data_IF_947696054632
#
_entry.id   IF_947696054632
#
_cell.length_a   1.000
_cell.length_b   1.000
_cell.length_c   1.000
_cell.angle_alpha   90.00
_cell.angle_beta   90.00
_cell.angle_gamma   90.00
#
_symmetry.space_group_name_H-M   'P 1'
#
loop_
_entity.id
_entity.type
_entity.pdbx_description
1 polymer ?
#
# COMPACT_ATOMS: atom_id res chain seq x y z
N UNK A 1 6.71 34.94 9.09
CA UNK A 1 6.00 33.84 9.02
C UNK A 1 6.80 32.83 8.01
N UNK A 2 6.41 31.24 8.02
CA UNK A 2 7.29 30.62 6.91
C UNK A 2 6.69 30.60 5.60
N UNK A 3 7.19 30.11 4.80
CA UNK A 3 6.38 29.92 3.32
C UNK A 3 4.92 28.32 3.49
N UNK A 4 5.20 27.54 4.46
CA UNK A 4 4.54 26.52 4.66
C UNK A 4 3.08 27.18 5.31
N UNK A 5 3.46 28.39 6.16
CA UNK A 5 2.21 28.89 6.69
C UNK A 5 1.38 29.61 5.89
N UNK A 6 1.62 30.48 4.98
CA UNK A 6 1.85 31.14 4.05
C UNK A 6 0.85 30.08 2.91
N UNK A 7 1.04 28.75 2.67
CA UNK A 7 0.50 28.00 1.90
C UNK A 7 -0.65 26.79 2.56
N UNK A 8 -0.50 26.79 3.70
CA UNK A 8 -1.46 25.97 4.53
C UNK A 8 -2.94 26.90 4.38
N UNK A 9 -2.82 28.55 5.12
CA UNK A 9 -4.01 29.33 4.83
C UNK A 9 -4.98 29.42 3.46
N UNK A 10 -3.92 29.14 2.09
CA UNK A 10 -4.99 28.54 0.71
C UNK A 10 -5.63 27.41 0.68
N UNK A 11 -5.93 26.90 1.89
CA UNK A 11 -6.57 25.61 1.32
C UNK A 11 -7.89 25.68 3.01
N UNK A 12 -9.12 25.94 2.32
CA UNK A 12 -10.12 25.70 2.83
C UNK A 12 -10.00 25.25 4.35
N UNK A 13 -11.05 25.71 5.65
CA UNK A 13 -11.59 25.02 6.68
C UNK A 13 -11.77 23.43 6.31
N UNK A 14 -11.04 22.40 7.13
CA UNK A 14 -11.90 20.79 6.62
C UNK A 14 -10.76 19.86 5.17
N UNK A 15 -10.03 20.76 4.86
CA UNK A 15 -9.31 20.08 3.55
C UNK A 15 -8.69 18.91 4.22
N UNK A 16 -8.69 17.60 3.80
CA UNK A 16 -7.92 16.64 4.00
C UNK A 16 -6.72 16.40 3.53
N UNK A 17 -5.53 16.31 3.97
CA UNK A 17 -4.34 15.78 3.13
C UNK A 17 -4.01 14.15 3.66
N UNK A 18 -3.54 14.12 3.11
CA UNK A 18 -3.42 12.07 2.96
C UNK A 18 -2.21 11.78 2.57
N UNK A 19 -2.31 10.20 2.81
CA UNK A 19 -0.70 9.65 1.81
C UNK A 19 -2.18 8.60 1.11
N UNK A 20 -1.36 8.08 0.50
CA UNK A 20 -2.17 7.05 -1.02
C UNK A 20 -0.38 5.58 -1.25
N UNK A 21 -1.19 4.72 -0.92
CA UNK A 21 -0.59 3.31 -1.18
C UNK A 21 -1.36 1.98 -2.11
N UNK A 22 -0.66 1.38 -2.50
CA UNK A 22 -1.21 0.15 -3.41
C UNK A 22 -0.79 -1.02 -2.58
N UNK A 23 -1.72 -2.43 -2.43
CA UNK A 23 -1.23 -3.35 -1.77
C UNK A 23 0.02 -4.06 -2.00
N UNK A 24 -0.13 -4.43 -3.84
CA UNK A 24 1.13 -5.05 -3.88
C UNK A 24 2.63 -4.37 -3.68
N UNK A 25 2.44 -3.26 -4.04
CA UNK A 25 3.58 -2.20 -3.89
C UNK A 25 4.32 -2.06 -1.98
N UNK A 26 3.38 -2.46 -1.35
CA UNK A 26 4.12 -2.13 0.30
C UNK A 26 3.60 -3.68 1.19
N UNK A 27 2.55 -3.95 0.57
CA UNK A 27 1.90 -5.59 1.42
C UNK A 27 3.26 -6.05 2.27
N UNK A 28 3.90 -7.16 1.13
CA UNK A 28 4.63 -8.13 1.02
C UNK A 28 3.89 -9.30 1.45
N UNK A 29 4.20 -10.63 2.21
CA UNK A 29 3.19 -11.87 2.59
C UNK A 29 2.59 -12.02 1.88
N UNK A 30 3.58 -12.16 0.26
CA UNK A 30 2.98 -13.16 -0.36
C UNK A 30 2.03 -14.38 -0.63
N UNK A 31 2.21 -14.91 0.13
CA UNK A 31 1.88 -16.42 0.31
C UNK A 31 1.61 -16.64 1.96
N UNK A 32 1.06 -15.31 2.92
CA UNK A 32 0.22 -15.67 4.39
C UNK A 32 -1.04 -15.75 4.19
N UNK A 33 -1.07 -16.63 5.18
CA UNK A 33 -3.06 -16.28 5.28
C UNK A 33 -3.58 -17.12 3.86
N UNK A 34 -3.31 -17.58 3.17
CA UNK A 34 -4.15 -18.29 2.08
C UNK A 34 -4.11 -17.51 1.23
N UNK A 35 -3.35 -16.26 0.56
CA UNK A 35 -2.88 -15.21 -0.08
C UNK A 35 -2.55 -15.94 -1.62
N UNK A 36 -3.31 -15.80 -2.56
CA UNK A 36 -3.36 -16.52 -4.11
C UNK A 36 -2.31 -15.54 -4.93
N UNK A 37 -1.68 -15.93 -5.58
CA UNK A 37 -0.59 -15.05 -6.95
C UNK A 37 -1.66 -14.19 -7.67
N UNK A 38 -1.10 -13.15 -7.62
CA UNK A 38 -1.47 -12.19 -8.54
C UNK A 38 -0.77 -12.26 -9.95
N UNK A 39 -1.48 -11.29 -11.06
CA UNK A 39 -0.75 -11.25 -12.51
C UNK A 39 0.79 -10.55 -11.97
N UNK A 40 0.89 -9.71 -10.82
CA UNK A 40 2.63 -9.15 -10.90
C UNK A 40 3.09 -9.89 -10.23
N UNK A 41 2.50 -10.99 -8.81
CA UNK A 41 3.79 -12.05 -8.66
C UNK A 41 4.19 -12.54 -9.35
N UNK A 42 3.70 -13.27 -11.34
CA UNK A 42 3.92 -13.59 -12.12
C UNK A 42 4.84 -13.03 -13.00
N UNK A 43 4.19 -11.71 -13.29
CA UNK A 43 4.99 -11.10 -14.22
C UNK A 43 6.37 -10.14 -13.35
N UNK A 44 6.58 -10.55 -12.64
CA UNK A 44 7.83 -9.71 -11.63
C UNK A 44 8.97 -10.95 -11.93
N UNK A 45 8.62 -12.18 -12.09
CA UNK A 45 9.62 -13.16 -12.30
C UNK A 45 10.03 -13.36 -13.72
N UNK A 46 9.77 -12.46 -14.87
CA UNK A 46 10.06 -12.62 -16.11
C UNK A 46 11.39 -11.72 -16.05
N UNK A 47 12.49 -12.53 -16.49
CA UNK A 47 13.31 -11.69 -17.03
C UNK A 47 13.55 -10.67 -17.38
N UNK A 48 13.64 -9.14 -16.59
CA UNK A 48 13.81 -7.85 -17.53
C UNK A 48 12.18 -7.29 -17.72
N UNK A 49 11.34 -7.62 -16.82
CA UNK A 49 10.03 -7.29 -16.83
C UNK A 49 9.84 -6.19 -15.76
N UNK A 50 11.28 -6.22 -14.47
CA UNK A 50 11.44 -5.04 -13.72
C UNK A 50 13.06 -4.76 -14.23
N UNK A 51 13.25 -3.70 -14.10
CA UNK A 51 14.21 -3.14 -14.71
C UNK A 51 15.58 -3.44 -13.51
N UNK A 52 15.35 -3.60 -11.72
CA UNK A 52 15.41 -4.15 -11.04
C UNK A 52 15.63 -5.68 -10.86
N UNK A 53 14.87 -6.57 -11.18
CA UNK A 53 14.73 -8.18 -10.60
C UNK A 53 13.80 -7.92 -9.67
N UNK A 54 13.15 -7.08 -9.10
CA UNK A 54 12.27 -7.03 -7.88
C UNK A 54 11.26 -8.04 -7.85
N UNK A 55 10.73 -8.48 -6.93
CA UNK A 55 9.45 -8.97 -6.40
C UNK A 55 8.97 -8.07 -5.39
N UNK A 56 7.02 -8.78 -5.03
CA UNK A 56 6.92 -7.90 -4.44
C UNK A 56 6.37 -8.89 -2.76
N UNK A 57 7.36 -9.92 -2.74
CA UNK A 57 7.54 -10.89 -1.86
C UNK A 57 7.26 -10.25 -0.33
N UNK A 58 8.54 -9.56 -0.32
CA UNK A 58 8.81 -8.53 1.06
C UNK A 58 8.19 -7.18 1.19
N UNK A 59 8.23 -6.47 -0.12
CA UNK A 59 7.88 -5.45 -0.55
C UNK A 59 8.46 -4.31 0.59
N UNK A 60 7.88 -3.50 1.56
CA UNK A 60 7.75 -2.67 2.76
C UNK A 60 7.48 -3.78 4.05
N UNK A 61 7.01 -4.63 3.80
CA UNK A 61 6.62 -5.40 5.02
C UNK A 61 5.14 -5.18 5.75
N UNK A 62 4.66 -3.94 5.22
CA UNK A 62 3.10 -3.61 5.92
C UNK A 62 2.66 -4.72 6.08
N UNK A 63 2.14 -6.08 5.52
CA UNK A 63 1.02 -6.58 5.97
C UNK A 63 1.63 -6.72 7.42
N UNK A 64 2.60 -7.27 8.47
CA UNK A 64 3.35 -7.41 9.44
C UNK A 64 3.12 -5.85 10.22
N UNK A 65 3.40 -4.72 9.50
CA UNK A 65 3.93 -3.86 10.12
C UNK A 65 3.16 -2.38 9.98
N UNK A 66 2.23 -2.57 9.57
CA UNK A 66 1.08 -1.61 9.46
C UNK A 66 0.36 -1.06 10.66
N UNK A 67 0.55 -1.35 11.60
CA UNK A 67 0.22 -0.40 12.61
C UNK A 67 1.23 0.21 13.39
N UNK A 68 2.60 0.27 12.98
CA UNK A 68 3.98 1.05 12.69
C UNK A 68 3.30 2.09 11.73
N UNK A 69 3.05 1.60 10.96
CA UNK A 69 2.94 2.75 9.63
C UNK A 69 1.84 3.43 9.59
N UNK A 70 0.52 3.07 10.25
CA UNK A 70 -0.35 4.13 10.63
C UNK A 70 0.39 4.84 12.01
N UNK A 71 0.50 4.59 12.97
CA UNK A 71 0.92 5.51 13.89
C UNK A 71 2.33 6.37 13.19
N UNK A 72 2.76 6.19 12.12
CA UNK A 72 3.72 7.42 11.56
C UNK A 72 2.83 8.47 10.69
N UNK A 73 1.61 7.69 10.27
CA UNK A 73 0.75 8.75 9.42
C UNK A 73 0.27 9.66 10.52
N UNK A 74 -0.31 8.74 11.40
CA UNK A 74 -0.86 9.81 13.03
C UNK A 74 0.38 11.24 13.75
N UNK A 75 1.41 10.96 13.45
CA UNK A 75 2.49 11.18 13.65
C UNK A 75 2.87 12.75 12.79
N UNK A 76 2.73 12.45 11.33
CA UNK A 76 3.13 13.08 10.38
C UNK A 76 1.37 14.27 10.56
N UNK A 77 0.10 13.64 11.33
CA UNK A 77 -0.66 14.79 11.46
C UNK A 77 -1.95 14.69 9.97
N UNK A 78 -1.68 13.75 9.62
CA UNK A 78 -2.65 13.27 8.28
C UNK A 78 -3.82 12.83 9.12
N UNK A 79 -4.77 13.17 7.80
CA UNK A 79 -6.40 13.23 8.10
C UNK A 79 -6.88 12.08 7.15
N UNK A 80 -6.32 11.30 6.27
CA UNK A 80 -6.76 10.32 5.55
C UNK A 80 -5.27 9.19 5.17
N UNK A 81 -5.51 8.35 5.11
CA UNK A 81 -4.83 6.87 4.43
C UNK A 81 -5.51 6.14 3.45
N UNK A 82 -5.51 6.38 2.22
CA UNK A 82 -5.81 5.63 0.87
C UNK A 82 -4.78 4.80 0.64
N UNK A 83 -5.87 3.08 0.92
CA UNK A 83 -5.22 1.89 0.31
C UNK A 83 -5.96 1.30 -0.36
N UNK A 84 -5.25 0.25 -1.23
CA UNK A 84 -5.97 -0.73 -1.59
C UNK A 84 -6.23 -1.91 -1.13
N UNK A 85 -7.24 -2.93 -1.47
CA UNK A 85 -7.14 -3.91 -1.05
C UNK A 85 -6.86 -5.06 -1.86
N UNK A 86 -5.58 -6.24 -1.20
CA UNK A 86 -5.15 -7.07 -2.33
C UNK A 86 -6.57 -8.18 -2.42
N UNK A 87 -7.34 -8.20 -3.44
CA UNK A 87 -8.08 -9.21 -3.92
C UNK A 87 -7.39 -10.63 -4.07
N UNK A 88 -5.98 -11.05 -4.31
CA UNK A 88 -5.73 -12.51 -4.24
C UNK A 88 -5.80 -12.48 -2.73
N UNK A 89 -5.75 -12.14 -1.88
CA UNK A 89 -6.38 -11.96 -0.44
C UNK A 89 -7.56 -12.86 -0.54
N UNK A 90 -8.45 -11.79 -0.66
CA UNK A 90 -10.03 -11.95 -0.66
C UNK A 90 -10.81 -12.80 -1.36
N UNK A 91 -10.08 -13.21 -2.67
CA UNK A 91 -10.63 -14.28 -3.40
C UNK A 91 -9.39 -15.20 -4.02
N UNK A 92 -8.67 -15.99 -3.40
CA UNK A 92 -7.19 -16.48 -4.12
C UNK A 92 -7.53 -16.87 -5.34
N UNK A 93 -8.31 -17.61 -5.69
CA UNK A 93 -8.87 -18.19 -7.41
C UNK A 93 -9.39 -17.04 -8.12
N UNK A 94 -9.16 -15.87 -7.58
CA UNK A 94 -9.95 -14.76 -8.62
C UNK A 94 -11.76 -14.78 -8.63
N UNK A 95 -11.70 -15.80 -8.68
CA UNK A 95 -13.87 -15.96 -8.32
C UNK A 95 -13.81 -17.01 -7.47
N UNK A 96 -14.84 -17.42 -6.86
CA UNK A 96 -15.29 -18.93 -6.03
C UNK A 96 -15.52 -18.26 -4.68
N UNK A 97 -15.04 -19.30 -3.53
CA UNK A 97 -14.53 -19.01 -2.39
C UNK A 97 -14.10 -17.96 -1.95
N UNK A 98 -14.21 -17.26 -0.80
CA UNK A 98 -13.47 -16.11 -0.03
C UNK A 98 -12.55 -16.91 1.01
N UNK A 99 -11.58 -16.17 1.29
CA UNK A 99 -11.01 -16.61 2.52
C UNK A 99 -11.54 -15.84 4.06
#
# INVERSE_FOLDING_TARGET
MSQISTLARRFPPGFLFGTATAAYQIEGGHDADGKGPSIWDTFCLRPGAISTGETGDIACDHYHRWREDVALMHELGLGAYRLSISWPRVIPSGTGARN
#
